data_IF_487049177203
#
_entry.id   IF_487049177203
#
_cell.length_a   1.000
_cell.length_b   1.000
_cell.length_c   1.000
_cell.angle_alpha   90.00
_cell.angle_beta   90.00
_cell.angle_gamma   90.00
#
_symmetry.space_group_name_H-M   'P 1'
#
loop_
_entity.id
_entity.type
_entity.pdbx_description
1 polymer ?
#
# COMPACT_ATOMS: atom_id res chain seq x y z
N UNK A 1 7.53 4.10 12.64
CA UNK A 1 6.37 3.28 12.26
C UNK A 1 7.41 2.49 10.58
N UNK A 2 6.77 1.68 9.76
CA UNK A 2 7.45 1.20 9.05
C UNK A 2 6.03 0.88 8.19
N UNK A 3 6.16 1.78 6.67
CA UNK A 3 4.88 1.54 5.64
C UNK A 3 6.02 1.10 4.77
N UNK A 4 4.80 -0.41 4.10
CA UNK A 4 5.34 -1.37 2.99
C UNK A 4 4.33 -0.95 1.89
N UNK A 5 4.31 -0.68 0.99
CA UNK A 5 3.69 -1.43 -0.13
C UNK A 5 4.40 -2.18 -0.76
N UNK A 6 3.84 -3.77 -1.72
CA UNK A 6 4.05 -4.43 -2.36
C UNK A 6 2.81 -4.83 -3.04
N UNK A 7 3.58 -4.57 -4.40
CA UNK A 7 2.56 -4.72 -5.93
C UNK A 7 2.82 -6.08 -5.97
N UNK A 8 1.72 -6.85 -6.35
CA UNK A 8 2.62 -8.57 -7.31
C UNK A 8 1.11 -8.63 -7.99
N UNK A 9 1.74 -9.46 -8.92
CA UNK A 9 0.43 -10.01 -10.02
C UNK A 9 1.01 -9.29 -11.55
N UNK A 10 0.51 -9.13 -12.39
CA UNK A 10 -0.01 -9.07 -13.85
C UNK A 10 0.59 -11.02 -14.41
N UNK A 11 0.82 -10.47 -16.00
CA UNK A 11 1.19 -11.61 -16.79
C UNK A 11 2.63 -11.96 -16.66
N UNK A 12 3.60 -11.20 -16.03
CA UNK A 12 4.92 -11.62 -15.98
C UNK A 12 5.24 -12.04 -14.35
N UNK A 13 3.97 -11.59 -13.51
CA UNK A 13 4.18 -12.11 -12.20
C UNK A 13 5.63 -11.60 -11.14
N UNK A 14 5.83 -10.02 -11.86
CA UNK A 14 6.53 -9.09 -11.11
C UNK A 14 6.21 -8.71 -9.91
N UNK A 15 7.07 -8.78 -8.52
CA UNK A 15 6.56 -8.26 -7.65
C UNK A 15 7.64 -6.92 -7.44
N UNK A 16 7.56 -6.05 -6.90
CA UNK A 16 8.17 -4.66 -6.16
C UNK A 16 7.42 -3.84 -4.85
N UNK A 17 8.32 -3.81 -4.12
CA UNK A 17 8.44 -3.67 -2.89
C UNK A 17 9.14 -1.98 -2.61
N UNK A 18 8.11 -1.07 -2.29
CA UNK A 18 8.54 -0.14 -1.53
C UNK A 18 8.50 0.03 0.11
N UNK A 19 9.61 0.27 0.42
CA UNK A 19 9.07 0.65 2.08
C UNK A 19 9.83 2.38 2.83
N UNK A 20 9.22 2.64 4.11
CA UNK A 20 9.43 4.00 4.21
C UNK A 20 9.44 3.76 5.49
N UNK A 21 10.72 4.56 6.73
CA UNK A 21 10.76 4.42 8.13
C UNK A 21 10.40 5.29 8.24
N UNK A 22 9.45 5.81 8.80
CA UNK A 22 8.84 7.17 9.79
C UNK A 22 8.89 7.18 11.54
N UNK A 23 10.81 7.53 11.29
CA UNK A 23 11.64 7.60 12.39
C UNK A 23 11.46 8.51 13.81
N UNK A 24 11.42 9.47 12.29
CA UNK A 24 11.51 11.17 14.03
C UNK A 24 10.37 11.53 13.79
N UNK A 25 9.82 12.98 14.82
CA UNK A 25 8.47 13.01 14.91
C UNK A 25 7.75 13.85 13.60
N UNK A 26 9.10 14.39 12.97
CA UNK A 26 8.53 15.14 11.67
C UNK A 26 8.07 13.97 10.60
N UNK A 27 8.52 12.89 10.58
CA UNK A 27 7.92 11.76 9.58
C UNK A 27 6.97 11.27 9.88
N UNK A 28 6.55 11.05 11.46
CA UNK A 28 5.63 10.62 11.85
C UNK A 28 4.27 11.49 11.69
N UNK A 29 4.33 12.68 12.06
CA UNK A 29 3.29 13.81 11.53
C UNK A 29 3.12 14.07 10.07
N UNK A 30 3.65 13.55 8.90
CA UNK A 30 3.57 13.41 7.87
C UNK A 30 3.03 12.67 7.62
N UNK A 31 3.30 10.91 7.75
CA UNK A 31 2.76 9.60 7.18
C UNK A 31 1.46 9.43 7.89
N UNK A 32 1.69 9.58 9.42
CA UNK A 32 0.25 9.21 10.05
C UNK A 32 -0.65 9.47 10.07
N UNK A 33 -1.12 10.81 9.33
CA UNK A 33 -2.49 11.22 8.85
C UNK A 33 -3.11 10.31 7.43
N UNK A 34 -2.13 10.14 6.49
CA UNK A 34 -2.05 9.18 5.58
C UNK A 34 -2.27 7.88 5.92
N UNK A 35 -2.08 7.12 6.57
CA UNK A 35 -2.21 6.17 7.31
C UNK A 35 -3.59 5.66 8.05
N UNK A 36 -4.33 6.70 8.26
CA UNK A 36 -5.06 7.03 9.40
C UNK A 36 -6.37 7.53 8.40
N UNK A 37 -6.50 7.92 7.49
CA UNK A 37 -7.51 8.29 6.65
C UNK A 37 -7.94 7.15 5.64
N UNK A 38 -6.97 5.87 5.33
CA UNK A 38 -7.75 4.84 5.14
C UNK A 38 -8.58 3.91 5.62
N UNK A 39 -9.05 3.03 4.97
CA UNK A 39 -10.36 2.34 5.55
C UNK A 39 -9.93 0.83 5.91
N UNK A 40 -8.55 0.81 6.64
CA UNK A 40 -8.35 -0.60 7.17
C UNK A 40 -10.17 -1.72 7.50
N UNK A 41 -10.49 -1.07 8.06
CA UNK A 41 -11.38 -2.12 8.85
C UNK A 41 -12.51 -2.34 7.20
N UNK A 42 -12.48 -1.35 6.25
CA UNK A 42 -13.35 -2.09 5.11
C UNK A 42 -12.87 -2.27 3.95
N UNK A 43 -11.73 -3.27 4.37
CA UNK A 43 -11.14 -3.45 3.43
C UNK A 43 -11.82 -5.34 2.78
N UNK A 44 -12.18 -5.54 1.86
CA UNK A 44 -13.01 -7.52 1.42
C UNK A 44 -11.85 -8.14 1.83
N UNK A 45 -12.68 -9.10 1.82
CA UNK A 45 -11.50 -10.83 2.14
C UNK A 45 -10.68 -10.40 0.51
N UNK A 46 -9.09 -10.73 0.84
CA UNK A 46 -8.16 -10.90 -0.30
C UNK A 46 -8.66 -11.60 -1.20
N UNK A 47 -9.24 -12.92 -0.63
CA UNK A 47 -9.83 -13.93 -1.63
C UNK A 47 -10.85 -13.48 -3.03
N UNK A 48 -11.82 -12.67 -2.06
CA UNK A 48 -12.69 -12.02 -3.27
C UNK A 48 -12.33 -10.78 -4.06
N UNK A 49 -11.67 -10.73 -3.72
CA UNK A 49 -10.69 -9.52 -4.56
C UNK A 49 -9.64 -9.55 -5.90
N UNK A 50 -9.47 -10.59 -5.52
CA UNK A 50 -8.53 -11.94 -6.33
C UNK A 50 -9.07 -12.75 -7.11
N UNK A 51 -10.28 -12.50 -7.00
CA UNK A 51 -11.49 -14.55 -7.98
C UNK A 51 -11.29 -13.56 -9.47
N UNK A 52 -11.15 -14.50 -10.21
CA UNK A 52 -11.30 -14.00 -11.88
C UNK A 52 -10.59 -13.09 -12.20
N UNK A 53 -9.62 -12.54 -11.56
CA UNK A 53 -8.92 -11.72 -12.14
C UNK A 53 -7.60 -11.59 -11.86
N UNK A 54 -6.70 -12.88 -12.69
CA UNK A 54 -5.22 -13.23 -12.80
C UNK A 54 -4.46 -12.37 -12.56
N UNK A 55 -4.95 -11.24 -13.70
CA UNK A 55 -4.19 -10.60 -14.48
C UNK A 55 -4.28 -9.52 -14.22
N UNK A 56 -4.29 -9.12 -12.91
CA UNK A 56 -4.47 -7.93 -12.58
C UNK A 56 -3.44 -7.93 -11.05
N UNK A 57 -2.83 -6.64 -11.19
CA UNK A 57 -2.42 -6.16 -10.21
C UNK A 57 -2.72 -6.07 -8.66
N UNK A 58 -2.33 -6.75 -7.24
CA UNK A 58 -2.54 -6.73 -6.23
C UNK A 58 -1.36 -6.05 -5.26
N UNK A 59 -1.80 -5.01 -4.41
CA UNK A 59 -1.29 -4.47 -3.43
C UNK A 59 -1.49 -4.81 -2.15
N UNK A 60 0.17 -5.10 -1.38
CA UNK A 60 0.10 -5.26 0.23
C UNK A 60 0.34 -3.98 0.77
N UNK A 61 -0.72 -3.75 1.22
CA UNK A 61 -0.21 -2.34 1.83
C UNK A 61 0.11 -2.96 3.82
N UNK A 62 1.26 -2.27 4.52
CA UNK A 62 1.43 -2.17 5.78
C UNK A 62 1.92 -0.93 6.23
N UNK A 63 1.11 -0.58 7.37
CA UNK A 63 1.83 0.47 8.30
C UNK A 63 1.73 0.22 9.79
N UNK A 64 2.90 0.28 10.23
CA UNK A 64 2.92 -0.53 11.75
C UNK A 64 2.49 -1.69 11.92
N UNK A 65 0.93 -1.82 12.38
CA UNK A 65 0.42 -3.06 12.78
C UNK A 65 -0.83 -3.16 11.96
N UNK A 66 -1.31 -2.04 11.08
CA UNK A 66 -2.08 -2.53 9.77
C UNK A 66 -1.54 -2.93 8.54
N UNK A 67 -2.42 -4.06 8.21
CA UNK A 67 -2.07 -4.48 6.88
C UNK A 67 -3.64 -4.47 5.79
N UNK A 68 -3.29 -4.23 4.73
CA UNK A 68 -4.91 -4.47 4.23
C UNK A 68 -3.99 -5.32 2.71
N UNK A 69 -4.90 -5.80 1.58
CA UNK A 69 -4.54 -6.49 0.40
C UNK A 69 -5.70 -5.91 -0.23
N UNK A 70 -5.20 -5.13 -2.05
CA UNK A 70 -6.07 -4.61 -2.67
C UNK A 70 -5.93 -5.04 -3.90
N UNK A 71 -7.14 -4.70 -4.43
CA UNK A 71 -6.84 -5.31 -6.06
C UNK A 71 -6.65 -3.77 -7.01
N UNK A 72 -5.79 -3.14 -7.83
CA UNK A 72 -5.21 -2.60 -8.41
C UNK A 72 -6.47 -1.63 -8.32
N UNK A 73 -7.85 -2.23 -8.75
CA UNK A 73 -8.99 -0.98 -8.89
C UNK A 73 -9.37 -0.25 -7.94
N UNK A 74 -8.88 -1.03 -6.54
CA UNK A 74 -9.44 -0.51 -5.14
C UNK A 74 -8.90 0.25 -4.55
N UNK A 75 -7.30 0.48 -5.36
CA UNK A 75 -6.36 1.38 -4.56
C UNK A 75 -7.13 2.89 -5.25
N UNK A 76 -7.55 3.56 -4.56
CA UNK A 76 -8.33 4.85 -5.00
C UNK A 76 -8.04 5.46 -3.61
N UNK A 77 -8.66 7.02 -3.65
CA UNK A 77 -8.77 8.17 -2.49
C UNK A 77 -7.47 7.88 -1.76
N UNK A 78 -7.75 7.85 -0.44
CA UNK A 78 -6.92 7.76 0.41
C UNK A 78 -5.71 6.32 0.27
N UNK A 79 -6.12 5.47 -0.47
CA UNK A 79 -5.58 4.32 -0.32
C UNK A 79 -4.52 4.46 -1.32
N UNK A 80 -5.05 5.10 -2.82
CA UNK A 80 -3.90 5.32 -3.56
C UNK A 80 -2.86 6.95 -3.71
N UNK A 81 -3.23 7.50 -2.48
CA UNK A 81 -2.41 8.80 -1.57
C UNK A 81 -1.47 7.92 -1.09
N UNK A 82 -1.32 7.15 0.21
CA UNK A 82 -0.44 6.40 0.54
C UNK A 82 0.21 5.89 -0.47
N UNK A 83 -0.42 4.92 -1.27
CA UNK A 83 0.41 4.49 -2.41
C UNK A 83 1.70 5.29 -3.04
N UNK A 84 1.44 6.16 -3.75
CA UNK A 84 2.27 7.03 -4.67
C UNK A 84 2.52 7.97 -3.55
N UNK A 85 2.63 8.63 -2.31
CA UNK A 85 3.35 8.90 -1.51
C UNK A 85 4.58 8.17 -0.74
N UNK A 86 4.47 6.93 -0.73
CA UNK A 86 5.62 5.67 0.03
C UNK A 86 6.37 5.28 -1.34
N UNK A 87 5.80 5.28 -2.61
CA UNK A 87 6.66 5.25 -4.05
C UNK A 87 7.71 6.57 -3.66
N UNK A 88 6.83 7.20 -3.97
CA UNK A 88 8.03 8.80 -3.72
C UNK A 88 9.12 8.84 -2.93
N UNK A 89 8.77 8.60 -1.66
CA UNK A 89 9.96 8.44 -0.77
C UNK A 89 10.85 7.49 -0.50
N UNK A 90 10.30 6.05 -1.43
CA UNK A 90 11.66 5.26 -1.51
C UNK A 90 12.46 5.26 -3.07
N UNK A 91 11.72 5.88 -3.63
CA UNK A 91 11.95 6.07 -4.89
C UNK A 91 13.47 7.55 -4.57
N UNK A 92 13.22 8.10 -4.09
CA UNK A 92 13.92 9.69 -3.32
C UNK A 92 14.81 8.90 -2.89
N UNK A 93 14.77 8.14 -2.15
CA UNK A 93 15.96 7.67 -1.00
C UNK A 93 16.91 6.47 -1.45
N UNK A 94 16.47 6.10 -2.66
CA UNK A 94 17.44 5.06 -3.21
C UNK A 94 18.80 5.63 -4.36
#
# INVERSE_FOLDING_TARGET
>A
MKITVERSGGIAALTRVWTVLAVTSSDKSRWQPLVEACPWDAVDDPRQAADGQPDRFMYSIRAGQRRATLPETAVTGPWRVLVESTRAAAEDSA
#
